data_IF_251265407493
#
_entry.id   IF_251265407493
#
_cell.length_a   1.000
_cell.length_b   1.000
_cell.length_c   1.000
_cell.angle_alpha   90.00
_cell.angle_beta   90.00
_cell.angle_gamma   90.00
#
_symmetry.space_group_name_H-M   'P 1'
#
loop_
_entity.id
_entity.type
_entity.pdbx_description
1 polymer ?
#
# COMPACT_ATOMS: atom_id res chain seq x y z
N UNK A 1 -16.69 -8.35 -18.75
CA UNK A 1 -15.46 -7.69 -19.08
C UNK A 1 -14.46 -8.71 -20.10
N UNK A 2 -13.73 -8.95 -20.86
CA UNK A 2 -12.76 -9.73 -21.53
C UNK A 2 -11.38 -10.06 -20.49
N UNK A 3 -11.05 -11.23 -20.24
CA UNK A 3 -9.72 -11.29 -19.62
C UNK A 3 -8.81 -11.13 -20.97
N UNK A 4 -7.29 -10.24 -20.61
CA UNK A 4 -6.77 -9.75 -21.24
C UNK A 4 -5.53 -9.49 -20.21
N UNK A 5 -5.80 -9.73 -19.13
CA UNK A 5 -4.74 -9.63 -18.42
C UNK A 5 -4.10 -11.33 -17.88
N UNK A 6 -2.79 -11.37 -18.06
CA UNK A 6 -1.85 -12.73 -18.12
C UNK A 6 -0.84 -12.65 -16.84
N UNK A 7 -0.38 -13.79 -15.93
CA UNK A 7 0.60 -13.86 -15.14
C UNK A 7 1.29 -12.80 -15.13
N UNK A 8 2.20 -12.19 -15.77
CA UNK A 8 3.15 -11.04 -15.64
C UNK A 8 2.49 -9.87 -15.24
N UNK A 9 0.86 -9.82 -16.07
CA UNK A 9 0.50 -8.26 -15.68
C UNK A 9 -0.04 -8.31 -14.26
N UNK A 10 -0.58 -9.25 -14.06
CA UNK A 10 -0.89 -9.45 -12.47
C UNK A 10 -0.04 -9.34 -11.60
N UNK A 11 1.36 -9.96 -11.66
CA UNK A 11 2.40 -9.52 -11.65
C UNK A 11 2.71 -8.10 -11.36
N UNK A 12 2.81 -7.54 -12.33
CA UNK A 12 3.64 -6.10 -11.78
C UNK A 12 2.64 -5.17 -11.97
N UNK A 13 0.98 -5.68 -11.43
CA UNK A 13 0.01 -4.72 -10.73
C UNK A 13 0.62 -5.18 -9.56
N UNK A 14 0.50 -6.26 -8.66
CA UNK A 14 0.66 -6.40 -7.63
C UNK A 14 2.07 -5.66 -6.93
N UNK A 15 3.04 -6.18 -7.41
CA UNK A 15 4.34 -5.42 -7.28
C UNK A 15 4.29 -3.91 -7.16
N UNK A 16 3.77 -3.37 -8.69
CA UNK A 16 3.74 -1.92 -8.76
C UNK A 16 3.32 -1.29 -6.92
N UNK A 17 2.17 -1.64 -6.90
CA UNK A 17 1.43 -1.24 -5.52
C UNK A 17 2.14 -1.25 -4.02
N UNK A 18 3.12 -2.09 -3.81
CA UNK A 18 4.14 -2.40 -2.93
C UNK A 18 5.16 -1.53 -3.28
N UNK A 19 5.59 -1.08 -4.43
CA UNK A 19 6.95 -0.58 -4.73
C UNK A 19 6.98 0.74 -3.70
N UNK A 20 6.09 1.91 -3.65
CA UNK A 20 6.60 3.28 -3.42
C UNK A 20 6.23 2.95 -1.97
N UNK A 21 5.81 1.78 -0.86
CA UNK A 21 6.24 1.77 0.57
C UNK A 21 7.12 1.68 0.76
N UNK A 22 8.28 1.17 0.28
CA UNK A 22 9.89 1.34 0.82
C UNK A 22 10.70 2.51 1.43
N UNK A 23 9.96 3.35 0.51
CA UNK A 23 10.55 4.96 0.06
C UNK A 23 10.40 5.46 1.83
N UNK A 24 9.54 5.44 2.63
CA UNK A 24 8.31 5.70 3.58
C UNK A 24 8.45 4.82 4.80
N UNK A 25 8.40 3.28 4.89
CA UNK A 25 8.61 2.41 5.56
C UNK A 25 9.74 2.07 5.95
N UNK A 26 10.74 2.21 5.28
CA UNK A 26 12.11 1.93 6.08
C UNK A 26 12.66 2.82 6.56
N UNK A 27 12.78 4.36 6.35
CA UNK A 27 13.13 5.16 7.36
C UNK A 27 12.62 5.20 8.38
N UNK A 28 11.01 4.62 8.96
CA UNK A 28 10.76 4.70 9.77
C UNK A 28 11.20 3.45 10.74
N UNK A 29 10.88 2.21 10.23
CA UNK A 29 11.79 1.31 10.71
C UNK A 29 12.99 1.15 10.91
N UNK A 30 13.83 1.60 9.87
CA UNK A 30 15.42 1.54 10.79
C UNK A 30 15.43 2.59 12.02
N UNK A 31 14.57 3.65 11.85
CA UNK A 31 14.66 4.63 13.18
C UNK A 31 14.21 4.31 14.39
N UNK A 32 13.09 3.06 14.46
CA UNK A 32 12.70 3.00 15.47
C UNK A 32 13.68 1.60 15.92
N UNK A 33 13.77 0.58 14.79
CA UNK A 33 14.41 -1.16 15.23
C UNK A 33 15.85 -0.51 15.35
N UNK A 34 16.91 0.29 14.99
CA UNK A 34 17.93 0.93 14.60
C UNK A 34 18.76 -0.55 13.90
N UNK A 35 20.18 -1.13 14.07
CA UNK A 35 20.39 -2.38 13.89
C UNK A 35 19.38 -3.64 14.26
N UNK A 36 18.12 -3.63 14.14
CA UNK A 36 17.49 -4.64 14.60
C UNK A 36 16.42 -5.06 13.12
N UNK A 37 16.55 -3.30 12.15
CA UNK A 37 15.34 -3.34 11.05
C UNK A 37 15.57 -4.61 10.45
N UNK A 38 16.95 -5.25 9.98
CA UNK A 38 16.44 -6.79 9.00
C UNK A 38 15.31 -7.97 10.15
N UNK A 39 15.50 -8.15 10.96
CA UNK A 39 14.64 -8.99 11.84
C UNK A 39 13.44 -8.40 12.09
N UNK A 40 12.96 -6.89 12.66
CA UNK A 40 11.31 -6.77 12.04
C UNK A 40 10.65 -6.58 10.74
N UNK A 41 11.65 -6.03 9.39
CA UNK A 41 11.43 -6.60 8.55
C UNK A 41 10.98 -8.05 7.65
N UNK A 42 12.09 -9.07 8.64
CA UNK A 42 11.74 -10.31 7.79
C UNK A 42 10.58 -11.05 9.22
N UNK A 43 10.13 -10.48 10.06
CA UNK A 43 9.29 -10.87 10.38
C UNK A 43 7.39 -10.17 9.89
N UNK A 44 7.53 -9.01 9.61
CA UNK A 44 6.76 -8.19 8.75
C UNK A 44 6.29 -8.83 7.51
N UNK A 45 7.57 -9.36 7.24
CA UNK A 45 7.45 -10.04 5.52
C UNK A 45 6.97 -11.74 5.64
N UNK A 46 7.29 -12.56 6.98
CA UNK A 46 6.19 -13.56 7.37
C UNK A 46 4.94 -13.20 7.31
N UNK A 47 4.67 -12.51 8.27
CA UNK A 47 3.01 -12.20 8.53
C UNK A 47 2.48 -11.75 6.67
N UNK A 48 3.23 -10.40 5.91
CA UNK A 48 2.67 -10.75 4.61
C UNK A 48 2.52 -11.74 3.79
N UNK A 49 3.53 -13.26 4.19
CA UNK A 49 3.32 -14.14 2.96
C UNK A 49 2.15 -14.82 4.28
N UNK A 50 2.04 -15.02 4.83
CA UNK A 50 0.50 -15.68 5.28
C UNK A 50 -0.35 -15.19 4.46
N UNK A 51 -0.47 -13.68 4.72
CA UNK A 51 -1.83 -12.87 4.44
C UNK A 51 -1.60 -13.43 2.62
N UNK A 52 -0.60 -13.37 1.95
CA UNK A 52 -0.54 -13.38 0.84
C UNK A 52 -1.58 -14.98 0.26
N UNK A 53 -0.71 -16.00 0.99
CA UNK A 53 -1.49 -17.33 0.83
C UNK A 53 -2.65 -17.21 1.00
N UNK A 54 -3.46 -16.88 1.98
CA UNK A 54 -5.05 -16.45 2.66
C UNK A 54 -5.92 -15.91 1.64
N UNK A 55 -5.11 -15.02 0.68
CA UNK A 55 -5.67 -13.95 0.08
C UNK A 55 -5.82 -14.58 -1.64
N UNK A 56 -4.37 -15.71 -1.89
CA UNK A 56 -4.37 -16.65 -3.01
C UNK A 56 -5.52 -17.62 -3.10
N UNK A 57 -5.44 -18.45 -1.91
CA UNK A 57 -6.70 -19.41 -1.55
C UNK A 57 -7.75 -18.86 -1.96
N UNK A 58 -8.44 -17.67 -1.34
CA UNK A 58 -9.71 -16.86 -1.66
C UNK A 58 -9.64 -16.33 -2.75
N UNK A 59 -9.14 -15.54 -3.34
CA UNK A 59 -9.25 -15.34 -4.76
C UNK A 59 -8.99 -16.45 -6.09
N UNK A 60 -8.80 -17.75 -5.76
CA UNK A 60 -9.32 -18.57 -6.12
C UNK A 60 -10.20 -19.47 -6.44
N UNK A 61 -10.99 -19.77 -5.16
CA UNK A 61 -12.12 -19.79 -4.54
C UNK A 61 -13.63 -19.43 -5.25
N UNK A 62 -13.17 -17.46 -5.24
CA UNK A 62 -13.92 -16.40 -5.52
C UNK A 62 -14.04 -15.94 -7.09
N UNK A 63 -13.74 -16.82 -7.91
CA UNK A 63 -13.09 -16.72 -8.99
C UNK A 63 -13.65 -15.61 -10.15
N UNK A 64 -15.42 -15.37 -9.52
CA UNK A 64 -15.96 -14.81 -10.07
C UNK A 64 -16.43 -13.30 -9.73
N UNK A 65 -16.16 -13.02 -8.16
CA UNK A 65 -16.68 -12.23 -7.35
C UNK A 65 -15.47 -11.01 -7.38
N UNK A 66 -15.08 -10.06 -7.97
CA UNK A 66 -14.72 -8.83 -8.25
C UNK A 66 -14.73 -7.94 -6.36
N UNK A 67 -14.05 -7.67 -5.61
CA UNK A 67 -13.95 -7.15 -4.63
C UNK A 67 -12.84 -6.98 -3.27
N UNK A 68 -12.03 -8.12 -3.73
CA UNK A 68 -10.72 -8.39 -2.22
C UNK A 68 -11.46 -8.55 -1.16
N UNK A 69 -10.90 -8.05 -0.08
CA UNK A 69 -11.09 -8.28 1.48
C UNK A 69 -12.74 -8.19 1.61
N UNK A 70 -13.58 -6.97 0.99
CA UNK A 70 -14.86 -6.51 1.65
C UNK A 70 -15.66 -7.96 1.18
N UNK A 71 -15.64 -8.71 -0.10
CA UNK A 71 -16.33 -9.61 -0.19
C UNK A 71 -16.19 -10.68 0.06
N UNK A 72 -14.72 -10.78 0.32
CA UNK A 72 -14.39 -12.41 1.39
C UNK A 72 -14.62 -12.49 2.72
N UNK A 73 -14.81 -10.70 3.25
CA UNK A 73 -15.65 -10.54 4.29
C UNK A 73 -17.06 -10.98 4.25
N UNK A 74 -17.58 -10.40 3.53
CA UNK A 74 -18.98 -11.13 2.99
C UNK A 74 -19.36 -12.46 2.97
N UNK A 75 -18.72 -12.98 2.31
CA UNK A 75 -18.39 -14.77 2.19
C UNK A 75 -18.41 -15.45 3.37
N UNK A 76 -17.60 -15.25 4.27
CA UNK A 76 -17.08 -15.54 5.10
C UNK A 76 -17.92 -15.32 6.55
N UNK A 77 -18.40 -14.14 6.20
CA UNK A 77 -18.95 -13.82 7.53
C UNK A 77 -20.28 -12.89 7.25
N UNK A 78 -20.74 -11.76 7.27
CA UNK A 78 -21.58 -11.44 7.15
C UNK A 78 -21.41 -9.83 6.38
N UNK A 79 -22.93 -8.94 5.63
CA UNK A 79 -23.03 -7.42 5.39
C UNK A 79 -22.24 -6.43 6.33
N UNK A 80 -22.53 -7.01 7.80
CA UNK A 80 -21.83 -5.94 8.77
C UNK A 80 -20.09 -5.72 8.45
N UNK A 81 -19.25 -6.67 8.81
CA UNK A 81 -17.92 -7.38 8.53
C UNK A 81 -17.80 -6.55 7.43
N UNK A 82 -18.12 -7.08 6.21
CA UNK A 82 -17.82 -6.60 4.52
C UNK A 82 -17.74 -5.01 4.65
N UNK A 83 -18.84 -4.57 5.19
CA UNK A 83 -18.60 -3.03 5.09
C UNK A 83 -17.40 -2.48 6.14
N UNK A 84 -17.27 -2.70 7.08
CA UNK A 84 -16.36 -2.54 8.21
C UNK A 84 -14.71 -2.55 6.82
N UNK A 85 -14.89 -3.90 6.71
CA UNK A 85 -13.98 -4.07 5.76
C UNK A 85 -13.40 -3.23 4.41
N UNK A 86 -14.66 -3.04 4.08
CA UNK A 86 -14.65 -2.56 2.79
C UNK A 86 -14.23 -0.66 3.47
N UNK A 87 -15.02 -0.19 4.62
CA UNK A 87 -14.02 1.16 5.36
C UNK A 87 -12.83 1.38 5.56
N UNK A 88 -12.48 0.06 5.93
CA UNK A 88 -10.94 0.21 6.41
C UNK A 88 -10.18 -0.14 4.90
N UNK A 89 -10.34 -0.63 4.24
CA UNK A 89 -9.75 -0.91 2.72
C UNK A 89 -9.80 0.62 1.95
N UNK A 90 -10.85 1.17 2.14
CA UNK A 90 -10.89 3.21 1.92
C UNK A 90 -10.31 4.39 2.37
N UNK A 91 -10.30 4.26 3.61
CA UNK A 91 -9.74 5.12 4.96
C UNK A 91 -7.76 4.70 4.21
N UNK A 92 -7.30 2.99 4.34
CA UNK A 92 -6.17 2.71 3.61
C UNK A 92 -5.76 3.19 3.03
N UNK A 93 -6.34 3.16 1.77
CA UNK A 93 -6.28 3.90 0.56
C UNK A 93 -5.62 5.42 0.18
N UNK A 94 -6.73 6.31 1.45
CA UNK A 94 -6.50 7.65 1.53
C UNK A 94 -5.21 7.89 2.40
N UNK A 95 -4.97 7.14 3.29
CA UNK A 95 -3.67 7.52 4.13
C UNK A 95 -2.43 7.07 3.19
N UNK A 96 -2.68 5.71 2.63
CA UNK A 96 -1.54 5.41 1.42
C UNK A 96 -0.96 6.50 0.48
N UNK A 97 -1.83 6.98 -0.19
CA UNK A 97 -2.11 8.22 -1.07
C UNK A 97 -1.27 9.49 -0.28
N UNK A 98 -1.67 9.91 0.56
CA UNK A 98 -1.51 11.27 1.39
C UNK A 98 0.52 10.82 2.05
N UNK A 99 0.33 9.76 2.21
CA UNK A 99 2.05 9.39 2.88
C UNK A 99 3.11 8.92 1.49
N UNK A 100 2.50 8.80 0.75
CA UNK A 100 2.98 8.30 -0.58
C UNK A 100 3.67 10.02 -1.62
N UNK A 101 2.28 10.52 -1.51
CA UNK A 101 2.58 11.94 -1.98
C UNK A 101 3.60 12.88 -0.42
N UNK A 102 3.38 12.74 0.05
CA UNK A 102 4.11 13.50 1.15
C UNK A 102 5.78 12.80 1.30
N UNK A 103 6.05 11.56 0.97
CA UNK A 103 7.11 11.02 0.84
C UNK A 103 8.17 11.94 -0.53
N UNK A 104 7.70 12.38 -1.61
CA UNK A 104 8.05 12.72 -2.74
C UNK A 104 9.25 13.80 -2.04
N UNK A 105 8.43 14.75 -1.25
CA UNK A 105 9.11 16.16 -1.23
C UNK A 105 10.96 15.99 -1.05
N UNK A 106 11.37 15.00 0.73
CA UNK A 106 12.36 14.88 0.34
C UNK A 106 12.94 13.91 -0.04
N UNK A 107 13.09 13.14 -0.99
CA UNK A 107 13.58 12.43 -2.08
C UNK A 107 13.93 13.61 -2.24
N UNK A 108 12.77 14.08 -3.56
CA UNK A 108 13.40 15.22 -4.11
C UNK A 108 14.62 16.23 -4.12
N UNK A 109 14.12 17.12 -2.12
CA UNK A 109 15.20 17.77 -2.11
C UNK A 109 16.40 17.50 -2.44
N UNK A 110 17.31 16.25 -2.22
CA UNK A 110 18.42 15.45 -2.96
C UNK A 110 19.07 16.38 -3.89
N UNK A 111 18.09 16.34 -4.88
CA UNK A 111 18.35 17.63 -6.47
C UNK A 111 18.55 18.72 -6.75
N UNK A 112 17.09 18.98 -5.80
CA UNK A 112 16.62 20.37 -5.65
C UNK A 112 17.02 21.07 -4.33
N UNK A 113 17.79 21.76 -3.99
CA UNK A 113 17.97 22.80 -3.14
C UNK A 113 16.87 23.53 -2.43
N UNK A 114 16.03 24.25 -3.42
CA UNK A 114 14.47 24.84 -3.17
C UNK A 114 13.73 24.02 -1.93
N UNK A 115 13.95 22.67 -2.59
CA UNK A 115 12.80 21.43 -1.81
C UNK A 115 13.51 21.68 -0.18
N UNK A 116 14.48 22.02 0.41
CA UNK A 116 15.14 21.78 1.73
C UNK A 116 14.05 22.60 2.53
N UNK A 117 13.75 23.42 1.90
CA UNK A 117 12.95 24.59 2.75
C UNK A 117 11.71 23.39 3.03
N UNK A 118 11.01 23.84 4.60
CA UNK A 118 9.92 22.63 4.90
C UNK A 118 8.59 23.25 4.15
N UNK A 119 8.18 24.40 3.95
CA UNK A 119 7.29 25.06 3.45
C UNK A 119 7.28 25.13 2.04
N UNK A 120 8.31 24.72 0.80
CA UNK A 120 8.23 24.10 -0.22
C UNK A 120 7.88 22.90 -0.39
N UNK A 121 8.19 21.87 0.55
CA UNK A 121 7.77 20.23 0.59
C UNK A 121 6.31 20.40 0.86
N UNK A 122 5.88 21.01 2.29
CA UNK A 122 4.15 21.23 2.42
C UNK A 122 3.53 21.64 1.19
N UNK A 123 3.90 22.69 0.38
CA UNK A 123 3.63 23.23 -0.76
C UNK A 123 3.17 22.14 -2.15
N UNK A 124 4.59 21.32 -2.24
CA UNK A 124 4.60 20.53 -3.36
C UNK A 124 3.83 19.38 -3.00
N UNK A 125 3.54 19.11 -1.16
CA UNK A 125 2.89 17.85 -1.20
C UNK A 125 1.09 18.14 -1.16
N UNK A 126 0.81 19.59 -0.63
CA UNK A 126 -0.46 19.99 -1.21
C UNK A 126 -1.16 20.02 -2.89
N UNK A 127 0.03 20.08 -3.64
CA UNK A 127 -0.59 20.09 -4.71
C UNK A 127 -0.58 19.35 -5.80
N UNK A 128 0.63 18.28 -5.04
CA UNK A 128 0.32 16.54 -5.54
C UNK A 128 -1.48 15.70 -5.02
N UNK A 129 -1.39 16.13 -3.55
CA UNK A 129 -2.67 15.53 -3.15
C UNK A 129 -3.99 16.31 -4.29
N UNK A 130 -3.59 17.41 -4.21
CA UNK A 130 -4.90 18.37 -4.71
C UNK A 130 -5.27 17.54 -6.55
N UNK A 131 -4.12 17.11 -6.78
CA UNK A 131 -3.86 16.61 -8.61
C UNK A 131 -4.12 14.93 -8.76
N UNK A 132 -4.14 14.14 -7.98
CA UNK A 132 -4.44 13.10 -7.16
C UNK A 132 -6.04 12.51 -7.23
#
# INVERSE_FOLDING_TARGET
>A
MKRILGVGDLFAVGYGDLGSSIYYALGITTLFALGAAPISLGLAGLVFACTALSYAELSSMLKNDSGGSATFARHAFNDLLSFIAGWGLLLDFIVTIAISAYSIGPYLSFFFGALREPQNKIILTTILIAVL
#
